data_IF_382571593619
#
_entry.id   IF_382571593619
#
_cell.length_a   1.000
_cell.length_b   1.000
_cell.length_c   1.000
_cell.angle_alpha   90.00
_cell.angle_beta   90.00
_cell.angle_gamma   90.00
#
_symmetry.space_group_name_H-M   'P 1'
#
loop_
_entity.id
_entity.type
_entity.pdbx_description
1 polymer ?
#
# COMPACT_ATOMS: atom_id res chain seq x y z
N UNK A 1 -36.46 -12.11 -1.56
CA UNK A 1 -35.28 -10.88 -1.92
C UNK A 1 -34.37 -10.47 -1.23
N UNK A 2 -33.07 -10.97 -1.52
CA UNK A 2 -31.82 -10.24 0.39
C UNK A 2 -31.88 -8.84 -0.16
N UNK A 3 -31.93 -7.81 0.83
CA UNK A 3 -31.90 -6.72 0.44
C UNK A 3 -30.25 -6.44 0.76
N UNK A 4 -29.72 -4.78 0.16
CA UNK A 4 -28.60 -4.62 0.10
C UNK A 4 -27.49 -5.02 1.35
N UNK A 5 -26.32 -5.03 1.21
CA UNK A 5 -25.71 -5.50 2.08
C UNK A 5 -25.30 -4.43 3.16
N UNK A 6 -25.32 -4.04 4.05
CA UNK A 6 -24.64 -3.57 5.15
C UNK A 6 -23.56 -2.74 5.28
N UNK A 7 -23.86 -1.86 5.38
CA UNK A 7 -22.05 -0.89 5.36
C UNK A 7 -21.50 -1.48 6.59
N UNK A 8 -21.93 -1.87 7.90
CA UNK A 8 -21.26 -2.61 9.25
C UNK A 8 -20.64 -4.31 8.59
N UNK A 9 -20.65 -4.84 8.01
CA UNK A 9 -20.48 -6.01 8.08
C UNK A 9 -18.83 -6.52 7.63
N UNK A 10 -18.54 -7.18 8.96
CA UNK A 10 -16.73 -7.58 8.71
C UNK A 10 -16.52 -8.47 7.70
N UNK A 11 -15.00 -8.15 6.76
CA UNK A 11 -14.65 -9.01 5.59
C UNK A 11 -14.27 -9.95 6.26
N UNK A 12 -15.56 -11.17 6.59
CA UNK A 12 -14.90 -12.41 6.56
C UNK A 12 -14.90 -13.35 5.40
N UNK A 13 -14.22 -12.83 4.11
CA UNK A 13 -14.16 -13.63 2.94
C UNK A 13 -13.12 -13.14 2.64
N UNK A 14 -12.08 -13.65 2.20
CA UNK A 14 -10.47 -13.20 1.78
C UNK A 14 -10.68 -12.31 0.17
N UNK A 15 -11.82 -12.85 -0.10
CA UNK A 15 -11.67 -12.21 -1.33
C UNK A 15 -13.09 -10.56 -1.73
N UNK A 16 -13.15 -10.03 -0.19
CA UNK A 16 -14.49 -9.11 -0.15
C UNK A 16 -13.97 -7.97 -0.08
N UNK A 17 -12.49 -7.53 0.33
CA UNK A 17 -12.21 -6.26 1.14
C UNK A 17 -11.49 -5.38 -0.45
N UNK A 18 -10.72 -6.17 -1.03
CA UNK A 18 -10.25 -5.40 -2.50
C UNK A 18 -11.64 -5.10 -3.46
N UNK A 19 -12.86 -5.97 -3.51
CA UNK A 19 -13.67 -5.56 -4.73
C UNK A 19 -14.49 -4.64 -3.77
N UNK A 20 -14.97 -4.33 -2.26
CA UNK A 20 -15.44 -3.31 -1.21
C UNK A 20 -14.44 -2.16 -1.93
N UNK A 21 -13.58 -2.19 -1.61
CA UNK A 21 -12.65 -1.02 -1.70
C UNK A 21 -13.14 -0.17 -3.27
N UNK A 22 -12.46 -1.28 -3.99
CA UNK A 22 -12.60 -0.52 -5.78
C UNK A 22 -14.06 -0.43 -5.87
N UNK A 23 -15.26 -0.63 -5.44
CA UNK A 23 -16.49 -0.67 -5.19
C UNK A 23 -16.84 0.94 -4.33
N UNK A 24 -16.06 1.33 -3.17
CA UNK A 24 -16.17 2.55 -2.50
C UNK A 24 -15.77 4.00 -3.65
N UNK A 25 -14.25 3.46 -3.95
CA UNK A 25 -13.72 4.24 -5.03
C UNK A 25 -14.14 4.75 -6.54
N UNK A 26 -14.79 3.92 -7.27
CA UNK A 26 -15.62 3.55 -8.59
C UNK A 26 -16.51 4.28 -7.87
N UNK A 27 -17.63 4.21 -6.52
CA UNK A 27 -18.38 5.69 -6.11
C UNK A 27 -18.43 6.97 -5.95
N UNK A 28 -17.07 7.09 -5.65
CA UNK A 28 -16.42 8.48 -5.17
C UNK A 28 -15.51 8.84 -6.39
N UNK A 29 -15.75 7.89 -7.78
CA UNK A 29 -15.30 8.17 -9.21
C UNK A 29 -13.51 8.53 -9.37
N UNK A 30 -13.21 7.93 -8.22
CA UNK A 30 -11.49 7.75 -8.33
C UNK A 30 -11.28 6.77 -9.03
N UNK A 31 -10.32 6.92 -9.80
CA UNK A 31 -9.62 5.59 -10.56
C UNK A 31 -8.93 4.48 -9.52
N UNK A 32 -8.80 3.84 -10.09
CA UNK A 32 -8.20 2.58 -8.83
C UNK A 32 -6.96 1.56 -10.25
N UNK A 33 -5.66 1.45 -9.94
CA UNK A 33 -4.76 0.80 -10.55
C UNK A 33 -4.55 -0.12 -9.56
N UNK A 34 -4.37 -1.35 -9.76
CA UNK A 34 -3.46 -2.60 -9.26
C UNK A 34 -2.06 -2.83 -9.75
N UNK A 35 -1.17 -2.42 -8.72
CA UNK A 35 0.61 -2.88 -9.10
C UNK A 35 1.03 -3.64 -8.57
N UNK A 36 0.82 -5.47 -8.86
CA UNK A 36 1.09 -6.25 -8.29
C UNK A 36 2.30 -6.77 -8.28
N UNK A 37 3.54 -6.06 -9.74
CA UNK A 37 4.74 -5.95 -9.17
C UNK A 37 5.54 -5.16 -8.24
N UNK A 38 4.50 -4.21 -7.66
CA UNK A 38 5.12 -3.76 -6.52
C UNK A 38 5.10 -3.96 -4.98
N UNK A 39 4.27 -5.25 -5.05
CA UNK A 39 3.77 -5.86 -3.73
C UNK A 39 4.23 -6.81 -3.22
N UNK A 40 4.67 -6.30 -1.74
CA UNK A 40 5.58 -7.23 -0.80
C UNK A 40 5.51 -8.90 -1.24
N UNK A 41 6.36 -9.86 -1.54
CA UNK A 41 5.96 -11.00 -1.56
C UNK A 41 5.85 -11.55 -0.42
N UNK A 42 4.87 -12.88 -0.40
CA UNK A 42 4.92 -13.92 1.02
C UNK A 42 6.08 -13.92 1.92
N UNK A 43 7.48 -13.92 1.49
CA UNK A 43 8.55 -14.38 2.08
C UNK A 43 8.85 -12.59 2.75
N UNK A 44 8.76 -11.93 2.45
CA UNK A 44 9.11 -10.19 2.91
C UNK A 44 8.07 -10.18 4.07
N UNK A 45 6.70 -10.43 3.84
CA UNK A 45 5.28 -10.13 4.50
C UNK A 45 6.41 -11.27 6.30
N UNK A 46 6.25 -12.34 5.87
CA UNK A 46 6.81 -13.27 6.55
C UNK A 46 8.05 -12.69 7.65
N UNK A 47 8.84 -11.93 6.74
CA UNK A 47 10.23 -11.68 7.57
C UNK A 47 9.71 -10.47 8.60
N UNK A 48 8.65 -9.60 7.90
CA UNK A 48 8.10 -8.35 8.77
C UNK A 48 7.55 -9.40 9.87
N UNK A 49 6.79 -10.00 9.93
CA UNK A 49 5.48 -10.73 10.53
C UNK A 49 6.38 -11.19 11.74
N UNK A 50 7.73 -11.82 11.79
CA UNK A 50 8.48 -12.49 12.67
C UNK A 50 9.42 -11.28 13.28
N UNK A 51 10.19 -10.16 12.91
CA UNK A 51 10.62 -8.91 13.51
C UNK A 51 9.62 -8.62 14.42
N UNK A 52 7.89 -8.08 13.67
CA UNK A 52 7.09 -7.95 14.45
C UNK A 52 7.16 -8.96 16.05
N UNK A 53 6.82 -9.85 15.93
CA UNK A 53 6.54 -11.00 16.86
C UNK A 53 7.60 -10.87 18.04
N UNK A 54 8.97 -10.51 17.44
CA UNK A 54 10.45 -11.02 18.58
C UNK A 54 10.09 -9.15 19.08
N UNK A 55 9.59 -8.28 18.47
CA UNK A 55 9.09 -6.76 19.36
C UNK A 55 7.79 -6.65 20.36
N UNK A 56 7.34 -8.25 20.21
CA UNK A 56 6.01 -8.32 20.73
C UNK A 56 5.18 -6.74 20.23
N UNK A 57 4.86 -6.65 18.60
CA UNK A 57 4.22 -5.53 18.30
C UNK A 57 3.42 -6.01 17.41
N UNK A 58 1.88 -5.48 17.36
CA UNK A 58 1.18 -6.27 16.38
C UNK A 58 1.15 -5.17 15.01
N UNK A 59 1.35 -5.71 13.95
CA UNK A 59 0.79 -5.33 12.85
C UNK A 59 0.04 -3.68 12.56
N UNK A 60 -0.57 -3.67 13.26
CA UNK A 60 -1.65 -1.95 13.53
C UNK A 60 -1.35 -0.93 14.33
N UNK A 61 0.14 -1.35 15.35
CA UNK A 61 0.79 -0.96 16.02
C UNK A 61 2.21 -0.70 16.02
N UNK A 62 2.77 -1.70 14.18
CA UNK A 62 4.17 -1.17 13.82
C UNK A 62 4.04 0.61 13.56
N UNK A 63 5.27 0.95 13.85
CA UNK A 63 5.32 2.34 13.32
C UNK A 63 6.45 2.43 12.42
N UNK A 64 7.21 1.16 12.66
CA UNK A 64 8.00 1.05 11.15
C UNK A 64 8.38 -0.21 10.56
N UNK A 65 9.23 0.21 9.76
CA UNK A 65 9.63 -1.40 8.67
C UNK A 65 10.77 -2.05 10.00
N UNK A 66 11.11 -3.36 9.77
CA UNK A 66 11.88 -3.82 9.89
C UNK A 66 13.49 -4.04 8.88
N UNK A 67 14.59 -3.26 9.22
CA UNK A 67 15.38 -2.62 8.52
C UNK A 67 16.13 -3.92 7.30
N UNK A 68 16.03 -5.48 7.76
CA UNK A 68 16.23 -6.54 6.78
C UNK A 68 14.89 -5.83 5.57
N UNK A 69 13.36 -6.25 5.93
CA UNK A 69 12.23 -5.80 4.86
C UNK A 69 13.22 -4.82 3.88
N UNK A 70 13.03 -3.50 4.60
CA UNK A 70 13.66 -2.34 3.37
C UNK A 70 14.58 -2.69 2.70
N UNK A 71 15.61 -3.62 3.52
CA UNK A 71 17.10 -3.66 2.57
C UNK A 71 16.38 -4.62 1.19
N UNK A 72 15.70 -5.71 1.39
CA UNK A 72 15.25 -6.59 0.80
C UNK A 72 13.91 -6.72 -0.07
N UNK A 73 13.01 -5.72 -0.06
CA UNK A 73 11.49 -4.74 -0.79
C UNK A 73 12.91 -3.79 -1.65
N UNK A 74 13.61 -3.23 -1.29
CA UNK A 74 14.49 -2.23 -2.11
C UNK A 74 15.08 -3.16 -3.46
N UNK A 75 16.01 -3.96 -2.98
CA UNK A 75 16.84 -4.78 -3.97
C UNK A 75 16.37 -5.66 -4.82
N UNK A 76 15.32 -6.43 -4.23
CA UNK A 76 14.34 -7.83 -4.90
C UNK A 76 13.04 -6.92 -6.11
N UNK A 77 12.78 -6.18 -5.10
CA UNK A 77 11.39 -5.62 -5.48
C UNK A 77 11.68 -3.87 -6.78
N UNK A 78 12.29 -3.00 -5.57
CA UNK A 78 12.43 -1.55 -6.07
C UNK A 78 13.07 -1.63 -6.95
N UNK A 79 14.41 -1.91 -7.02
CA UNK A 79 15.62 -1.52 -7.93
C UNK A 79 15.17 -2.55 -9.30
N UNK A 80 14.03 -3.29 -9.23
CA UNK A 80 13.80 -4.07 -10.72
C UNK A 80 12.77 -3.50 -11.11
N UNK A 81 11.84 -2.32 -10.75
CA UNK A 81 10.51 -2.21 -11.15
C UNK A 81 10.97 -1.19 -11.77
N UNK A 82 10.39 -0.86 -13.32
CA UNK A 82 10.45 0.05 -13.89
C UNK A 82 8.76 1.36 -13.08
N UNK A 83 9.32 2.09 -12.66
CA UNK A 83 8.11 3.50 -12.20
C UNK A 83 7.34 4.39 -13.25
N UNK A 84 8.25 4.10 -14.89
CA UNK A 84 8.25 5.45 -15.45
C UNK A 84 6.62 5.25 -15.94
N UNK A 85 5.96 3.70 -16.09
CA UNK A 85 4.07 3.93 -16.65
C UNK A 85 3.40 4.76 -16.14
N UNK A 86 3.97 4.08 -14.17
CA UNK A 86 2.55 4.61 -13.15
C UNK A 86 2.97 6.27 -13.34
N UNK A 87 4.10 6.54 -13.35
CA UNK A 87 4.08 7.95 -13.16
C UNK A 87 3.50 8.49 -14.61
N UNK A 88 3.63 7.85 -15.85
CA UNK A 88 3.22 8.73 -17.10
C UNK A 88 1.71 8.60 -17.14
N UNK A 89 1.02 7.51 -16.45
CA UNK A 89 -0.55 7.74 -15.98
C UNK A 89 -0.84 8.40 -15.62
N UNK A 90 -0.16 8.97 -14.44
CA UNK A 90 -0.73 10.17 -13.37
C UNK A 90 -1.39 11.40 -14.31
N UNK A 91 -2.46 11.86 -13.28
CA UNK A 91 -3.37 13.13 -14.15
C UNK A 91 -2.16 13.88 -14.12
N UNK A 92 -2.31 15.03 -15.37
CA UNK A 92 -1.66 16.01 -15.39
C UNK A 92 -2.10 17.39 -14.35
N UNK A 93 -3.71 17.08 -13.99
CA UNK A 93 -4.42 18.08 -12.97
C UNK A 93 -5.12 17.13 -11.93
N UNK A 94 -4.94 17.09 -10.66
CA UNK A 94 -5.62 16.01 -9.68
C UNK A 94 -4.21 15.38 -8.66
N UNK A 95 -4.63 14.32 -7.64
CA UNK A 95 -4.24 14.22 -7.10
C UNK A 95 -3.89 12.44 -7.14
N UNK A 96 -3.28 11.52 -7.23
CA UNK A 96 -3.18 10.77 -7.21
C UNK A 96 -2.29 10.26 -5.58
N UNK A 97 -3.24 8.72 -4.94
CA UNK A 97 -2.72 8.49 -3.81
C UNK A 97 -1.97 6.74 -3.84
N UNK A 98 -1.35 6.41 -3.24
CA UNK A 98 -0.57 5.58 -3.01
C UNK A 98 -1.56 4.83 -1.36
N UNK A 99 -2.26 3.56 -1.50
CA UNK A 99 -3.31 2.79 -0.69
C UNK A 99 -2.60 1.28 0.01
N UNK A 100 -2.33 1.53 1.15
CA UNK A 100 -1.75 0.69 2.36
C UNK A 100 -2.94 0.60 3.40
N UNK A 101 -2.52 -0.29 4.22
CA UNK A 101 -3.84 -1.07 5.24
C UNK A 101 -2.91 -0.72 6.76
N UNK A 102 -1.72 -0.25 6.44
CA UNK A 102 -0.77 0.18 7.73
C UNK A 102 -0.80 1.86 7.85
N UNK A 103 -1.27 2.40 9.10
CA UNK A 103 -1.75 3.71 9.46
C UNK A 103 -0.49 4.40 8.99
N UNK A 104 0.86 4.49 9.33
CA UNK A 104 1.92 5.31 9.09
C UNK A 104 2.38 4.46 8.41
N UNK A 105 2.91 6.00 7.19
CA UNK A 105 3.83 5.77 5.96
C UNK A 105 4.96 4.63 6.68
N UNK A 106 5.71 4.90 7.22
CA UNK A 106 7.42 4.26 8.00
C UNK A 106 7.26 2.59 7.90
N UNK A 107 5.43 2.68 8.70
CA UNK A 107 5.25 1.37 8.98
C UNK A 107 5.25 0.35 7.35
N UNK A 108 4.92 0.97 6.15
CA UNK A 108 4.56 0.38 5.19
C UNK A 108 5.81 0.61 3.90
N UNK A 109 5.79 -0.45 3.31
CA UNK A 109 6.07 -0.33 1.90
C UNK A 109 5.81 0.78 0.78
N UNK A 110 4.69 1.57 1.29
CA UNK A 110 4.12 2.94 0.51
C UNK A 110 5.25 4.00 0.56
N UNK A 111 5.80 4.08 1.92
CA UNK A 111 6.98 4.61 1.90
C UNK A 111 8.23 4.95 1.15
N UNK A 112 8.63 3.60 0.99
CA UNK A 112 9.57 3.42 0.17
C UNK A 112 9.06 3.48 -1.94
N UNK A 113 7.80 3.12 -1.88
CA UNK A 113 7.50 3.38 -3.05
C UNK A 113 7.90 5.02 -3.03
N UNK A 114 7.04 5.79 -2.74
CA UNK A 114 7.05 7.34 -2.89
C UNK A 114 8.17 7.85 -2.41
N UNK A 115 9.23 7.37 -2.06
CA UNK A 115 10.45 7.98 -1.79
C UNK A 115 11.32 7.51 -3.37
N UNK A 116 11.04 6.37 -3.40
CA UNK A 116 11.64 6.54 -4.96
C UNK A 116 11.36 7.14 -6.10
N UNK A 117 9.97 7.46 -6.10
CA UNK A 117 9.38 8.04 -7.11
C UNK A 117 10.05 9.65 -7.18
N UNK A 118 9.81 10.11 -5.42
CA UNK A 118 10.39 11.36 -5.90
C UNK A 118 12.09 11.05 -6.07
N UNK A 119 12.59 9.92 -6.10
CA UNK A 119 13.83 10.51 -6.40
C UNK A 119 14.41 10.19 -7.97
N UNK A 120 13.14 9.31 -8.66
CA UNK A 120 13.56 8.60 -9.75
C UNK A 120 12.79 10.27 -10.63
N UNK A 121 11.70 9.81 -10.45
CA UNK A 121 10.36 11.16 -11.46
C UNK A 121 10.01 12.41 -11.02
N UNK A 122 11.06 12.98 -9.49
CA UNK A 122 10.43 14.14 -9.31
C UNK A 122 9.01 14.61 -8.66
N UNK A 123 8.40 13.30 -8.23
CA UNK A 123 6.89 13.56 -7.72
C UNK A 123 6.88 14.45 -6.34
N UNK A 124 5.84 15.14 -6.68
CA UNK A 124 5.82 15.96 -5.25
C UNK A 124 4.78 15.05 -4.36
N UNK A 125 5.39 14.67 -2.63
CA UNK A 125 4.37 13.37 -2.03
C UNK A 125 4.44 14.56 -1.12
N UNK A 126 2.75 14.41 -0.33
CA UNK A 126 2.44 14.11 0.86
C UNK A 126 1.95 12.60 2.13
N UNK A 127 2.60 12.57 2.59
CA UNK A 127 1.91 11.80 3.60
C UNK A 127 0.77 11.65 4.36
N UNK A 128 -0.27 11.39 4.26
CA UNK A 128 -1.01 11.31 4.92
C UNK A 128 -1.66 10.81 6.16
N UNK A 129 -1.53 11.56 7.10
CA UNK A 129 -1.74 10.66 8.57
C UNK A 129 -3.02 11.34 9.29
N UNK A 130 -3.49 10.39 9.98
CA UNK A 130 -5.03 10.79 10.72
C UNK A 130 -4.76 11.99 11.57
N UNK A 131 -5.53 12.89 11.58
CA UNK A 131 -5.99 13.86 12.22
C UNK A 131 -5.82 13.15 13.90
#
# INVERSE_FOLDING_TARGET
>A
MRGPPSRDEPCRLRQGCRRRLQAALAHARIAYEHHPELAPTTELRRLQNAEDARQGVGKRSRRELAAEYTRRYTTEILDRADLTPIVSELPSSGIAALLCVERDPEACHRSLIAQRLTEQHHVTIEHLRPL
#
